data_IF_214031824942
#
_entry.id   IF_214031824942
#
_cell.length_a   1.000
_cell.length_b   1.000
_cell.length_c   1.000
_cell.angle_alpha   90.00
_cell.angle_beta   90.00
_cell.angle_gamma   90.00
#
_symmetry.space_group_name_H-M   'P 1'
#
loop_
_entity.id
_entity.type
_entity.pdbx_description
1 polymer ?
#
# COMPACT_ATOMS: atom_id res chain seq x y z
N UNK A 1 -33.97 33.78 36.84
CA UNK A 1 -33.06 32.95 36.71
C UNK A 1 -32.15 33.74 37.43
N UNK A 2 -31.36 32.77 37.98
CA UNK A 2 -30.26 33.37 39.20
C UNK A 2 -28.98 33.69 37.99
N UNK A 3 -28.32 34.28 38.32
CA UNK A 3 -26.74 34.51 37.18
C UNK A 3 -26.31 33.66 37.65
N UNK A 4 -25.70 32.80 38.91
CA UNK A 4 -25.19 31.96 38.88
C UNK A 4 -25.66 30.24 38.01
N UNK A 5 -26.54 30.25 37.55
CA UNK A 5 -27.48 29.32 37.07
C UNK A 5 -26.88 29.37 35.28
N UNK A 6 -26.82 30.64 35.19
CA UNK A 6 -27.15 31.14 33.51
C UNK A 6 -25.16 30.49 33.13
N UNK A 7 -24.47 31.11 34.56
CA UNK A 7 -23.09 31.36 34.33
C UNK A 7 -22.63 29.34 33.76
N UNK A 8 -23.52 28.64 35.01
CA UNK A 8 -23.41 27.30 34.79
C UNK A 8 -23.38 26.13 33.92
N UNK A 9 -24.73 26.91 33.07
CA UNK A 9 -24.99 26.30 31.55
C UNK A 9 -24.24 26.83 31.12
N UNK A 10 -23.75 27.91 30.90
CA UNK A 10 -23.00 28.14 29.85
C UNK A 10 -21.60 27.82 29.76
N UNK A 11 -21.07 27.25 30.78
CA UNK A 11 -19.79 26.76 31.24
C UNK A 11 -19.47 25.05 30.32
N UNK A 12 -21.03 24.44 30.97
CA UNK A 12 -21.06 23.09 30.84
C UNK A 12 -21.77 23.17 28.80
N UNK A 13 -22.24 23.94 28.72
CA UNK A 13 -22.34 24.14 26.93
C UNK A 13 -20.47 24.54 26.33
N UNK A 14 -19.80 25.43 26.87
CA UNK A 14 -18.62 25.14 26.42
C UNK A 14 -17.55 24.06 26.76
N UNK A 15 -18.10 23.45 27.17
CA UNK A 15 -16.88 21.49 27.94
C UNK A 15 -17.96 20.74 26.81
N UNK A 16 -19.28 20.77 26.31
CA UNK A 16 -19.45 19.73 25.41
C UNK A 16 -19.15 20.18 24.11
N UNK A 17 -19.09 21.28 24.08
CA UNK A 17 -18.38 21.80 22.64
C UNK A 17 -17.04 21.41 22.40
N UNK A 18 -16.21 21.95 23.03
CA UNK A 18 -14.90 21.55 23.57
C UNK A 18 -14.83 19.78 23.28
N UNK A 19 -15.65 18.85 24.42
CA UNK A 19 -15.72 17.53 23.79
C UNK A 19 -15.70 16.87 22.38
N UNK A 20 -16.64 17.64 21.64
CA UNK A 20 -17.13 17.33 20.08
C UNK A 20 -16.39 17.94 19.79
N UNK A 21 -15.39 19.16 19.55
CA UNK A 21 -14.64 19.53 18.62
C UNK A 21 -13.44 18.07 18.64
N UNK A 22 -12.75 17.96 20.03
CA UNK A 22 -12.05 16.85 20.34
C UNK A 22 -12.36 15.31 20.04
N UNK A 23 -13.45 14.99 20.07
CA UNK A 23 -14.09 13.98 19.59
C UNK A 23 -14.28 13.62 17.97
N UNK A 24 -14.08 14.95 16.99
CA UNK A 24 -14.27 15.09 15.79
C UNK A 24 -12.69 15.33 15.25
N UNK A 25 -11.73 15.94 16.19
CA UNK A 25 -9.96 15.88 15.47
C UNK A 25 -9.69 14.66 15.90
N UNK A 26 -9.88 13.80 16.95
CA UNK A 26 -9.72 12.62 17.10
C UNK A 26 -9.96 11.65 16.10
N UNK A 27 -10.93 11.98 15.24
CA UNK A 27 -11.65 11.46 14.35
C UNK A 27 -10.85 11.80 13.01
N UNK A 28 -10.37 12.74 13.16
CA UNK A 28 -10.23 13.11 11.66
C UNK A 28 -8.69 12.90 11.80
N UNK A 29 -8.21 12.71 12.43
CA UNK A 29 -6.83 12.42 12.96
C UNK A 29 -6.14 10.99 12.73
N UNK A 30 -7.39 10.09 13.39
CA UNK A 30 -7.49 8.55 13.19
C UNK A 30 -7.34 8.39 11.69
N UNK A 31 -8.22 8.98 11.03
CA UNK A 31 -8.47 9.22 9.38
C UNK A 31 -7.51 9.25 8.80
N UNK A 32 -6.26 10.13 9.44
CA UNK A 32 -5.46 11.43 8.65
C UNK A 32 -3.84 9.78 8.96
N UNK A 33 -3.81 9.41 9.63
CA UNK A 33 -2.69 8.16 9.40
C UNK A 33 -3.06 7.37 7.93
N UNK A 34 -2.40 7.58 7.02
CA UNK A 34 -2.03 6.76 5.98
C UNK A 34 -2.20 5.61 6.14
N UNK A 35 -1.30 4.63 6.96
CA UNK A 35 -1.32 3.62 6.98
C UNK A 35 -0.32 2.38 6.41
N UNK A 36 -1.02 1.27 5.75
CA UNK A 36 -0.53 0.88 4.88
C UNK A 36 -1.12 0.56 3.46
N UNK A 37 -0.38 0.03 2.47
CA UNK A 37 -1.07 -0.01 1.20
C UNK A 37 -2.02 -1.32 1.46
N UNK A 38 -2.00 -2.20 2.01
CA UNK A 38 -3.19 -3.44 2.45
C UNK A 38 -3.45 -3.68 3.64
N UNK A 39 -4.56 -4.04 3.75
CA UNK A 39 -4.79 -4.21 5.23
C UNK A 39 -4.55 -6.30 5.24
N UNK A 40 -3.10 -6.62 4.65
CA UNK A 40 -2.78 -8.00 4.70
C UNK A 40 -1.67 -7.85 5.59
N UNK A 41 -1.78 -9.32 6.45
CA UNK A 41 -0.45 -9.38 7.20
C UNK A 41 0.41 -10.02 6.29
N UNK A 42 1.59 -9.76 6.09
CA UNK A 42 2.91 -10.30 5.31
C UNK A 42 3.09 -11.94 5.32
N UNK A 43 3.37 -11.70 6.30
CA UNK A 43 2.94 -13.44 6.59
C UNK A 43 1.86 -14.80 6.30
N UNK A 44 0.99 -13.81 6.00
CA UNK A 44 -0.65 -14.70 5.70
C UNK A 44 -0.72 -14.89 4.24
N UNK A 45 0.30 -13.74 3.64
CA UNK A 45 -0.30 -14.24 2.12
C UNK A 45 0.58 -15.45 1.79
N UNK A 46 -0.80 -16.01 0.61
CA UNK A 46 0.10 -17.34 0.42
C UNK A 46 0.01 -17.44 -1.51
N UNK A 47 -0.46 -16.24 -2.04
CA UNK A 47 -0.14 -16.24 -3.18
C UNK A 47 0.24 -14.80 -3.80
N UNK A 48 1.25 -14.94 -4.63
CA UNK A 48 1.73 -13.82 -5.13
C UNK A 48 2.04 -13.36 -6.61
N UNK A 49 1.35 -12.77 -7.30
CA UNK A 49 1.23 -12.38 -9.18
C UNK A 49 2.26 -11.54 -9.04
N UNK A 50 3.26 -11.35 -10.29
CA UNK A 50 4.38 -10.30 -10.46
C UNK A 50 4.25 -9.94 -11.88
N UNK A 51 3.80 -8.97 -12.81
CA UNK A 51 3.83 -8.68 -13.64
C UNK A 51 4.95 -7.35 -13.72
N UNK A 52 5.80 -7.53 -14.50
CA UNK A 52 7.17 -6.40 -14.74
C UNK A 52 6.87 -6.08 -16.43
N UNK A 53 6.65 -4.76 -16.52
CA UNK A 53 6.70 -4.27 -17.87
C UNK A 53 7.83 -4.81 -18.66
N UNK A 54 7.35 -5.36 -19.87
CA UNK A 54 7.83 -6.14 -20.89
C UNK A 54 8.29 -7.69 -20.43
N UNK A 55 8.17 -8.03 -19.19
CA UNK A 55 8.28 -9.77 -19.11
C UNK A 55 6.32 -10.18 -18.95
N UNK A 56 7.25 -11.66 -18.81
CA UNK A 56 5.53 -12.51 -18.78
C UNK A 56 5.16 -12.36 -17.05
N UNK A 57 4.10 -12.52 -16.88
CA UNK A 57 3.01 -12.95 -15.29
C UNK A 57 4.25 -13.67 -14.88
N UNK A 58 4.70 -13.34 -13.69
CA UNK A 58 5.28 -14.99 -12.73
C UNK A 58 4.18 -14.94 -11.72
N UNK A 59 3.61 -16.53 -11.58
CA UNK A 59 2.83 -16.86 -10.36
C UNK A 59 3.51 -17.69 -8.89
N UNK A 60 3.39 -17.34 -8.13
CA UNK A 60 4.17 -18.12 -7.15
C UNK A 60 2.94 -18.33 -5.97
N UNK A 61 3.21 -19.59 -5.44
CA UNK A 61 2.07 -20.16 -4.51
C UNK A 61 3.45 -20.46 -2.88
N UNK A 62 2.33 -19.94 -1.89
CA UNK A 62 3.40 -20.64 -0.95
C UNK A 62 3.03 -22.18 -0.55
N UNK A 63 4.02 -23.62 0.04
CA UNK A 63 3.27 -24.57 0.39
C UNK A 63 4.26 -24.91 1.25
N UNK A 64 3.93 -25.37 2.50
CA UNK A 64 4.61 -25.80 3.42
C UNK A 64 5.83 -24.89 4.40
N UNK A 65 5.45 -24.07 3.85
CA UNK A 65 6.36 -22.36 4.57
C UNK A 65 7.34 -21.82 2.94
N UNK A 66 7.42 -22.86 2.24
CA UNK A 66 8.59 -22.24 1.18
C UNK A 66 7.60 -21.83 -0.25
N UNK A 67 8.28 -20.88 -1.12
CA UNK A 67 7.61 -20.61 -1.83
C UNK A 67 7.87 -20.96 -3.31
N UNK A 68 7.03 -21.39 -4.33
CA UNK A 68 7.28 -22.43 -5.32
C UNK A 68 6.44 -21.19 -6.54
N UNK A 69 7.78 -21.57 -7.75
CA UNK A 69 6.75 -20.82 -8.77
C UNK A 69 6.08 -21.72 -9.57
N UNK A 70 4.78 -21.53 -9.67
CA UNK A 70 4.06 -22.51 -10.39
C UNK A 70 3.68 -22.06 -12.25
N UNK A 71 4.25 -21.50 -12.38
CA UNK A 71 4.13 -20.94 -14.34
C UNK A 71 4.76 -22.55 -14.37
N UNK A 72 3.95 -23.36 -15.38
CA UNK A 72 4.72 -24.24 -15.71
C UNK A 72 5.27 -25.66 -15.30
N UNK A 73 6.49 -26.00 -14.86
CA UNK A 73 6.84 -27.08 -14.15
C UNK A 73 7.05 -26.43 -12.69
N UNK A 74 6.65 -26.60 -11.41
CA UNK A 74 6.39 -26.45 -10.46
C UNK A 74 8.52 -26.28 -9.96
N UNK A 75 8.62 -25.08 -9.61
CA UNK A 75 10.19 -24.57 -9.14
C UNK A 75 10.38 -23.75 -7.76
N UNK A 76 11.18 -24.22 -7.15
CA UNK A 76 11.23 -23.56 -5.88
C UNK A 76 11.82 -22.24 -5.68
N UNK A 77 11.14 -21.17 -5.42
CA UNK A 77 11.59 -20.15 -5.55
C UNK A 77 12.48 -19.35 -4.25
N UNK A 78 13.07 -18.39 -4.29
CA UNK A 78 14.25 -17.95 -3.30
C UNK A 78 12.78 -17.22 -2.43
N UNK A 79 12.82 -17.74 -0.95
CA UNK A 79 11.65 -17.16 -0.07
C UNK A 79 11.93 -16.24 0.39
N UNK A 80 13.05 -15.52 0.56
CA UNK A 80 13.89 -14.07 0.71
C UNK A 80 13.17 -13.00 0.29
N UNK A 81 13.28 -13.78 -1.03
CA UNK A 81 13.03 -12.46 -2.03
C UNK A 81 11.33 -12.23 -2.48
N UNK A 82 10.25 -13.87 -2.19
CA UNK A 82 9.32 -13.82 -2.05
C UNK A 82 8.45 -12.85 -0.89
N UNK A 83 9.29 -13.40 0.36
CA UNK A 83 8.76 -12.47 1.54
C UNK A 83 9.20 -10.74 1.45
N UNK A 84 10.09 -9.94 0.70
CA UNK A 84 10.46 -8.98 0.29
C UNK A 84 9.26 -8.54 -0.51
N UNK A 85 8.75 -9.45 -1.77
CA UNK A 85 7.38 -8.60 -2.44
C UNK A 85 6.38 -8.58 -1.35
N UNK A 86 5.80 -9.89 -0.87
CA UNK A 86 5.04 -9.64 0.60
C UNK A 86 4.78 -8.70 1.35
N UNK A 87 5.98 -8.13 2.25
CA UNK A 87 6.20 -7.11 2.57
C UNK A 87 5.45 -5.93 2.08
N UNK A 88 5.35 -5.49 0.66
CA UNK A 88 4.75 -4.59 0.35
C UNK A 88 3.59 -4.08 0.92
N UNK A 89 3.00 -5.37 1.39
CA UNK A 89 1.35 -5.21 1.57
C UNK A 89 1.73 -4.10 2.95
N UNK A 90 2.69 -4.32 3.76
CA UNK A 90 2.92 -3.40 5.06
C UNK A 90 3.62 -2.25 4.93
N UNK A 91 3.68 -1.66 3.34
CA UNK A 91 4.50 -0.36 3.35
C UNK A 91 3.45 0.44 3.79
N UNK A 92 4.26 1.51 4.27
CA UNK A 92 4.24 2.66 5.15
C UNK A 92 3.16 3.67 3.76
N UNK A 93 2.35 4.18 3.92
CA UNK A 93 1.49 5.07 2.61
C UNK A 93 2.30 6.30 3.06
N UNK A 94 2.67 7.36 2.29
CA UNK A 94 2.81 8.60 2.91
C UNK A 94 1.61 9.74 2.60
N UNK A 95 1.25 9.21 1.74
CA UNK A 95 -0.41 9.79 1.63
C UNK A 95 -1.15 9.51 0.67
N UNK A 96 -2.56 9.24 0.75
CA UNK A 96 -3.55 8.79 0.09
C UNK A 96 -3.74 9.83 -0.82
N UNK A 97 -4.21 9.45 -2.20
CA UNK A 97 -5.44 10.56 -2.91
C UNK A 97 -6.25 9.79 -3.68
N UNK A 98 -7.18 10.44 -4.15
CA UNK A 98 -8.20 9.81 -4.80
C UNK A 98 -7.57 9.22 -6.41
N UNK A 99 -7.93 8.65 -7.09
CA UNK A 99 -7.19 7.75 -8.26
C UNK A 99 -7.50 8.91 -9.64
N UNK A 100 -9.27 9.21 -9.30
CA UNK A 100 -9.41 10.48 -10.07
C UNK A 100 -8.71 12.04 -9.97
N UNK A 101 -7.53 12.40 -9.29
CA UNK A 101 -7.07 13.39 -8.97
C UNK A 101 -6.02 13.33 -10.08
N UNK A 102 -5.80 12.25 -10.63
CA UNK A 102 -4.49 12.15 -11.31
C UNK A 102 -4.59 11.66 -12.84
N UNK A 103 -4.11 11.97 -13.92
CA UNK A 103 -3.70 11.48 -15.44
C UNK A 103 -3.47 10.10 -15.27
N UNK A 104 -3.33 8.57 -15.21
CA UNK A 104 -2.91 7.63 -15.20
C UNK A 104 -1.52 7.61 -16.49
N UNK A 105 -1.57 8.21 -17.16
CA UNK A 105 -0.57 8.48 -17.97
C UNK A 105 0.94 9.06 -17.79
N UNK A 106 0.23 9.89 -16.83
CA UNK A 106 1.13 11.07 -16.58
C UNK A 106 2.01 10.72 -14.83
N UNK A 107 1.41 9.62 -14.85
CA UNK A 107 2.19 8.89 -13.50
C UNK A 107 2.33 7.75 -13.49
N UNK A 108 2.56 7.18 -15.09
CA UNK A 108 2.98 6.03 -15.46
C UNK A 108 2.24 4.72 -15.15
N UNK A 109 0.87 5.19 -14.72
CA UNK A 109 -0.10 4.05 -14.72
C UNK A 109 -0.62 3.53 -15.61
N UNK A 110 -0.62 4.19 -16.70
CA UNK A 110 -1.30 3.97 -18.20
C UNK A 110 -0.11 3.56 -19.54
N UNK A 111 0.00 2.71 -19.52
CA UNK A 111 0.27 1.19 -18.36
C UNK A 111 1.66 1.35 -17.58
N UNK A 112 1.30 0.84 -16.61
CA UNK A 112 1.58 0.31 -15.00
C UNK A 112 2.98 -0.33 -15.24
N UNK A 113 4.07 0.32 -14.78
CA UNK A 113 5.60 -0.35 -14.72
C UNK A 113 5.70 -2.06 -14.29
N UNK A 114 4.97 -2.02 -13.21
CA UNK A 114 4.64 -3.63 -12.45
C UNK A 114 3.09 -3.50 -11.95
N UNK A 115 3.15 -4.76 -11.57
CA UNK A 115 1.87 -5.53 -11.28
C UNK A 115 2.17 -6.22 -9.99
N UNK A 116 1.92 -6.13 -8.73
CA UNK A 116 2.09 -6.99 -7.59
C UNK A 116 0.56 -7.52 -7.09
N UNK A 117 -0.15 -8.38 -7.59
CA UNK A 117 -1.13 -8.85 -6.73
C UNK A 117 -0.78 -10.10 -5.50
N UNK A 118 -1.39 -9.30 -4.66
CA UNK A 118 -1.02 -10.36 -3.14
C UNK A 118 -2.32 -10.51 -2.46
N UNK A 119 -2.65 -11.96 -2.36
CA UNK A 119 -3.92 -12.83 -2.44
C UNK A 119 -5.02 -12.61 -3.38
N UNK A 120 -4.90 -12.36 -4.55
CA UNK A 120 -5.86 -11.35 -5.42
C UNK A 120 -6.10 -10.20 -5.34
N UNK A 121 -5.44 -9.02 -4.27
CA UNK A 121 -5.56 -7.80 -4.32
C UNK A 121 -4.30 -7.19 -5.40
N UNK A 122 -4.89 -6.46 -6.48
CA UNK A 122 -3.60 -5.79 -7.27
C UNK A 122 -3.56 -4.53 -6.42
N UNK A 123 -1.64 -4.25 -6.52
CA UNK A 123 -1.34 -3.15 -6.52
C UNK A 123 -0.45 -2.49 -8.15
N UNK A 124 -0.34 -1.51 -8.71
CA UNK A 124 -0.37 -1.04 -9.79
C UNK A 124 0.61 -0.03 -9.45
N UNK A 125 2.22 -0.23 -9.89
CA UNK A 125 3.38 0.29 -9.96
C UNK A 125 3.41 1.34 -11.01
N UNK A 126 3.43 2.70 -10.64
CA UNK A 126 3.56 4.00 -11.29
C UNK A 126 5.22 4.33 -11.19
N UNK A 127 5.07 5.93 -11.97
CA UNK A 127 6.39 6.31 -11.96
C UNK A 127 7.13 6.55 -10.50
N UNK A 128 8.06 6.94 -10.50
CA UNK A 128 8.76 7.90 -9.67
C UNK A 128 8.61 9.34 -9.38
N UNK A 129 7.97 9.84 -7.83
CA UNK A 129 7.61 11.23 -7.51
C UNK A 129 8.53 12.17 -8.27
N UNK A 130 8.56 13.47 -8.62
CA UNK A 130 9.91 14.44 -8.94
C UNK A 130 9.78 15.30 -7.46
N UNK A 131 8.94 14.60 -6.51
CA UNK A 131 9.34 15.75 -5.22
C UNK A 131 10.26 14.51 -4.27
N UNK A 132 10.27 13.66 -4.49
CA UNK A 132 11.27 12.83 -3.50
C UNK A 132 11.14 11.65 -3.77
N UNK A 133 12.16 10.50 -3.03
CA UNK A 133 12.57 9.33 -3.20
C UNK A 133 11.46 8.17 -3.24
N UNK A 134 10.17 8.08 -3.79
CA UNK A 134 8.89 7.93 -3.71
C UNK A 134 8.11 7.65 -5.14
N UNK A 135 7.20 6.43 -5.39
CA UNK A 135 6.17 6.26 -6.49
C UNK A 135 4.96 6.05 -6.20
N UNK A 136 4.26 6.52 -7.12
CA UNK A 136 2.74 6.41 -7.16
C UNK A 136 2.33 4.73 -6.96
N UNK A 137 1.60 4.25 -6.22
CA UNK A 137 0.73 2.80 -6.31
C UNK A 137 -0.53 3.18 -6.43
N UNK A 138 -1.18 2.67 -6.99
CA UNK A 138 -2.84 2.53 -7.52
C UNK A 138 -2.80 1.11 -6.66
N UNK A 139 -3.95 1.39 -5.94
CA UNK A 139 -4.84 0.42 -5.26
C UNK A 139 -6.03 0.37 -5.20
N UNK A 140 -7.07 -0.18 -6.25
CA UNK A 140 -8.35 0.06 -6.10
C UNK A 140 -8.59 1.19 -6.84
N UNK A 141 -9.20 2.23 -6.18
CA UNK A 141 -10.01 3.84 -6.48
C UNK A 141 -8.83 4.62 -6.11
N UNK A 142 -7.72 4.77 -5.04
CA UNK A 142 -6.89 5.29 -4.64
C UNK A 142 -5.65 5.57 -5.12
N UNK A 143 -5.11 6.54 -4.89
CA UNK A 143 -3.55 6.27 -5.31
C UNK A 143 -2.43 6.90 -3.95
N UNK A 144 -1.73 5.46 -3.33
CA UNK A 144 -0.53 5.94 -2.93
C UNK A 144 0.83 6.61 -3.12
N UNK A 145 1.10 7.50 -2.02
CA UNK A 145 2.37 7.83 -2.46
C UNK A 145 3.85 6.34 -1.32
N UNK A 146 3.98 6.15 -1.69
CA UNK A 146 5.12 4.57 -1.09
C UNK A 146 6.53 5.44 -1.53
N UNK A 147 7.74 4.75 -0.62
CA UNK A 147 9.05 4.75 -0.80
C UNK A 147 9.51 3.96 -1.96
N UNK A 148 10.41 4.16 -2.60
CA UNK A 148 11.35 3.42 -3.68
C UNK A 148 11.89 2.41 -3.17
N UNK A 149 11.94 1.94 -1.95
CA UNK A 149 12.16 0.86 -1.23
C UNK A 149 11.25 -0.33 -1.88
N UNK A 150 10.05 0.26 -2.29
CA UNK A 150 9.23 -1.12 -1.90
C UNK A 150 9.21 -1.23 -3.64
N UNK A 151 9.74 -0.81 -4.38
CA UNK A 151 9.58 -1.41 -6.02
C UNK A 151 9.93 -2.72 -6.02
N UNK A 152 8.58 -3.13 -6.99
CA UNK A 152 8.94 -5.00 -7.17
C UNK A 152 9.99 -4.87 -7.40
N UNK A 153 10.92 -6.24 -8.02
CA UNK A 153 12.02 -7.04 -8.62
C UNK A 153 11.53 -8.10 -9.20
N UNK A 154 12.02 -8.46 -9.93
CA UNK A 154 12.18 -9.88 -10.30
C UNK A 154 12.93 -10.90 -9.15
N UNK A 155 11.86 -12.11 -8.91
CA UNK A 155 12.87 -13.02 -7.78
C UNK A 155 13.37 -13.96 -8.20
N UNK A 156 13.90 -13.94 -9.79
CA UNK A 156 14.62 -14.53 -10.46
C UNK A 156 15.93 -14.30 -10.22
N UNK A 157 16.79 -15.49 -9.69
CA UNK A 157 18.35 -14.65 -9.68
C UNK A 157 18.50 -14.42 -11.19
N UNK A 158 19.37 -13.05 -11.78
CA UNK A 158 20.13 -12.66 -13.00
C UNK A 158 20.93 -13.81 -12.99
N UNK A 159 20.78 -14.62 -13.94
CA UNK A 159 22.55 -15.80 -14.12
C UNK A 159 23.12 -14.42 -14.84
N UNK A 160 24.03 -14.13 -13.69
CA UNK A 160 25.25 -13.23 -15.01
C UNK A 160 25.98 -14.58 -15.66
N UNK A 161 26.12 -14.11 -16.95
CA UNK A 161 27.22 -15.00 -17.44
C UNK A 161 28.22 -14.33 -17.35
N UNK A 162 28.91 -15.27 -16.38
CA UNK A 162 30.44 -15.69 -15.78
C UNK A 162 30.91 -15.75 -17.79
N UNK A 163 31.49 -15.14 -18.21
CA UNK A 163 32.13 -15.29 -19.59
C UNK A 163 33.41 -14.57 -19.20
#
# INVERSE_FOLDING_TARGET
MKRATRQRLILLLVVVALLVLAGWQLRRDAQGEPGTLLALDPHSISHITLTLSGSPTMHYEKRDGHWWRTDGTPERAIDGRLAELADTAAARVLSWRPASDFDPAKIGLAPPQAILTLDGQPLEFGESSVTGPQHFVRVGQRIALVSLHYTPRSPALKTTELH
#
